data_IF_526302352729
#
_entry.id   IF_526302352729
#
_cell.length_a   1.000
_cell.length_b   1.000
_cell.length_c   1.000
_cell.angle_alpha   90.00
_cell.angle_beta   90.00
_cell.angle_gamma   90.00
#
_symmetry.space_group_name_H-M   'P 1'
#
loop_
_entity.id
_entity.type
_entity.pdbx_description
1 polymer ?
#
# COMPACT_ATOMS: atom_id res chain seq x y z
N UNK A 1 -14.56 -83.87 -24.00
CA UNK A 1 -13.34 -84.18 -25.45
C UNK A 1 -12.00 -83.98 -25.48
N UNK A 2 -11.24 -84.97 -25.75
CA UNK A 2 -9.66 -85.08 -25.31
C UNK A 2 -9.08 -84.06 -25.86
N UNK A 3 -7.83 -84.17 -24.47
CA UNK A 3 -6.17 -83.90 -25.32
C UNK A 3 -5.88 -82.42 -24.85
N UNK A 4 -4.75 -81.98 -23.86
CA UNK A 4 -3.64 -82.37 -23.72
C UNK A 4 -2.58 -81.65 -24.31
N UNK A 5 -1.63 -80.76 -24.36
CA UNK A 5 -0.34 -81.19 -23.99
C UNK A 5 0.33 -79.50 -23.86
N UNK A 6 1.24 -80.23 -22.47
CA UNK A 6 2.26 -79.08 -22.08
C UNK A 6 3.13 -79.33 -22.86
N UNK A 7 4.04 -77.97 -22.82
CA UNK A 7 5.66 -78.02 -23.57
C UNK A 7 6.22 -77.14 -22.46
N UNK A 8 6.95 -78.39 -21.48
CA UNK A 8 8.17 -77.89 -21.29
C UNK A 8 9.37 -76.76 -21.79
N UNK A 9 9.81 -75.92 -21.41
CA UNK A 9 11.43 -76.12 -21.19
C UNK A 9 11.94 -75.33 -19.96
N UNK A 10 12.95 -75.29 -19.18
CA UNK A 10 13.55 -74.76 -17.82
C UNK A 10 14.89 -74.43 -18.64
N UNK A 11 15.15 -73.30 -18.19
CA UNK A 11 16.48 -73.29 -16.97
C UNK A 11 16.84 -71.77 -16.64
N UNK A 12 16.97 -71.29 -15.51
CA UNK A 12 18.52 -70.92 -15.09
C UNK A 12 18.94 -69.66 -14.88
N UNK A 13 19.08 -68.83 -13.96
CA UNK A 13 19.87 -68.30 -13.62
C UNK A 13 21.03 -66.99 -13.74
N UNK A 14 20.90 -65.58 -13.74
CA UNK A 14 21.89 -65.31 -13.31
C UNK A 14 21.43 -63.68 -12.47
N UNK A 15 22.26 -63.96 -11.09
CA UNK A 15 21.98 -62.74 -10.45
C UNK A 15 22.66 -61.68 -10.76
N UNK A 16 22.06 -60.18 -10.72
CA UNK A 16 22.80 -59.20 -10.77
C UNK A 16 22.44 -58.46 -9.29
N UNK A 17 22.86 -58.05 -8.06
CA UNK A 17 22.70 -56.87 -7.10
C UNK A 17 23.18 -56.14 -8.27
N UNK A 18 22.05 -54.72 -7.63
CA UNK A 18 22.47 -53.00 -7.73
C UNK A 18 21.71 -52.74 -6.26
N UNK A 19 22.58 -51.94 -6.19
CA UNK A 19 22.71 -51.11 -4.97
C UNK A 19 21.52 -50.05 -4.99
N UNK A 20 21.26 -49.08 -3.61
CA UNK A 20 21.11 -47.67 -3.01
C UNK A 20 19.76 -47.15 -4.09
N UNK A 21 19.18 -46.37 -3.10
CA UNK A 21 19.03 -45.90 -2.31
C UNK A 21 18.25 -45.22 -1.48
N UNK A 22 18.23 -45.48 0.03
CA UNK A 22 17.34 -44.88 0.92
C UNK A 22 16.77 -43.74 0.97
N UNK A 23 15.45 -43.63 0.53
CA UNK A 23 14.67 -42.39 0.73
C UNK A 23 14.67 -41.93 2.21
N UNK A 24 16.06 -41.10 2.21
CA UNK A 24 15.67 -39.93 3.63
C UNK A 24 14.95 -39.18 3.71
N UNK A 25 13.64 -39.61 4.64
CA UNK A 25 12.65 -38.85 5.15
C UNK A 25 13.42 -37.54 5.71
N UNK A 26 13.02 -36.29 4.94
CA UNK A 26 13.58 -35.64 5.75
C UNK A 26 12.19 -34.53 6.12
N UNK A 27 11.98 -35.01 7.19
CA UNK A 27 11.41 -34.43 8.38
C UNK A 27 11.90 -33.68 9.22
N UNK A 28 12.38 -32.76 8.32
CA UNK A 28 13.18 -31.61 9.23
C UNK A 28 12.13 -30.10 9.05
N UNK A 29 11.61 -29.69 9.59
CA UNK A 29 10.60 -28.58 9.78
C UNK A 29 11.02 -27.63 9.03
N UNK A 30 10.70 -27.39 7.87
CA UNK A 30 10.92 -26.24 7.06
C UNK A 30 9.62 -25.51 7.82
N UNK A 31 9.46 -24.27 9.09
CA UNK A 31 8.81 -23.92 9.35
C UNK A 31 9.41 -22.43 8.42
N UNK A 32 8.14 -21.87 7.53
CA UNK A 32 8.21 -21.18 6.55
C UNK A 32 8.06 -20.21 8.28
N UNK A 33 9.02 -19.25 7.63
CA UNK A 33 8.49 -17.74 8.55
C UNK A 33 7.44 -16.70 7.84
N UNK A 34 6.72 -17.48 8.25
CA UNK A 34 4.74 -16.74 7.40
C UNK A 34 4.70 -16.35 9.16
N UNK A 35 5.02 -14.41 9.47
CA UNK A 35 4.32 -13.80 10.17
C UNK A 35 5.05 -13.13 10.87
N UNK A 36 5.83 -12.73 11.15
CA UNK A 36 6.36 -11.42 11.92
C UNK A 36 6.92 -10.55 11.36
N UNK A 37 5.59 -9.51 10.34
CA UNK A 37 5.96 -8.41 10.00
C UNK A 37 5.71 -6.91 11.66
N UNK A 38 6.06 -6.36 11.18
CA UNK A 38 5.86 -5.00 12.82
C UNK A 38 4.30 -5.39 12.92
N UNK A 39 4.15 -5.57 13.90
CA UNK A 39 2.45 -4.99 14.14
C UNK A 39 2.10 -4.11 14.61
N UNK A 40 1.04 -3.12 14.48
CA UNK A 40 0.85 -1.62 15.48
C UNK A 40 0.37 -2.26 16.94
N UNK A 41 0.70 -1.30 17.77
CA UNK A 41 0.10 -1.68 19.18
C UNK A 41 -1.24 -1.82 19.32
N UNK A 42 -1.93 -1.93 20.36
CA UNK A 42 -3.38 -1.46 20.92
C UNK A 42 -3.85 -0.31 21.86
N UNK A 43 -2.55 0.85 21.67
CA UNK A 43 -3.25 2.15 22.19
C UNK A 43 -4.67 2.06 21.50
N UNK A 44 -5.56 3.28 22.21
CA UNK A 44 -6.62 3.58 21.71
C UNK A 44 -6.19 4.85 20.71
N UNK A 45 -7.05 5.48 19.70
CA UNK A 45 -7.07 6.31 18.76
C UNK A 45 -5.96 7.96 19.80
N UNK A 46 -5.62 8.66 19.56
CA UNK A 46 -5.08 10.01 19.73
C UNK A 46 -5.60 11.18 18.64
N UNK A 47 -5.08 12.02 19.79
CA UNK A 47 -5.57 13.25 18.52
C UNK A 47 -4.94 13.37 17.50
N UNK A 48 -5.08 13.23 16.31
CA UNK A 48 -5.00 13.77 14.99
C UNK A 48 -4.54 15.92 14.90
N UNK A 49 -3.75 15.99 14.73
CA UNK A 49 -3.33 17.62 14.84
C UNK A 49 -1.98 18.02 13.41
N UNK A 50 -2.51 19.16 12.71
CA UNK A 50 -1.54 19.60 12.05
C UNK A 50 -0.83 20.69 13.11
N UNK A 51 0.63 20.37 12.65
CA UNK A 51 1.61 21.24 13.84
C UNK A 51 1.77 22.47 12.26
N UNK A 52 1.56 22.24 11.41
CA UNK A 52 1.52 22.94 9.86
C UNK A 52 0.68 22.67 8.84
N UNK A 53 1.04 23.19 7.35
CA UNK A 53 0.19 22.52 6.55
C UNK A 53 1.62 21.06 5.72
N UNK A 54 2.53 21.01 6.48
CA UNK A 54 3.38 19.83 6.30
C UNK A 54 3.57 18.87 6.72
N UNK A 55 3.69 19.33 8.28
CA UNK A 55 3.71 18.13 9.18
C UNK A 55 2.23 17.75 9.96
N UNK A 56 1.92 16.76 9.93
CA UNK A 56 1.04 16.13 10.64
C UNK A 56 1.39 14.99 12.43
N UNK A 57 0.69 15.70 13.25
CA UNK A 57 0.79 14.60 14.65
C UNK A 57 -0.58 13.75 14.87
N UNK A 58 0.06 12.14 15.09
CA UNK A 58 -0.73 11.07 15.38
C UNK A 58 -0.06 10.25 15.97
N UNK A 59 -1.04 9.29 16.53
CA UNK A 59 -0.85 7.72 17.23
C UNK A 59 -0.53 6.74 15.87
N UNK A 60 0.11 6.48 14.93
CA UNK A 60 -0.10 6.15 13.88
C UNK A 60 0.01 4.70 14.10
N UNK A 61 1.10 3.94 15.00
CA UNK A 61 1.20 2.53 14.79
C UNK A 61 0.54 2.01 16.40
N UNK A 62 -0.44 2.94 17.41
CA UNK A 62 -0.78 2.63 18.19
C UNK A 62 -0.35 2.25 19.23
N UNK A 63 1.50 2.98 19.71
CA UNK A 63 1.84 3.00 20.73
C UNK A 63 1.43 4.04 21.83
N UNK A 64 0.82 4.51 21.90
CA UNK A 64 0.60 5.57 22.98
C UNK A 64 1.24 6.85 22.83
N UNK A 65 2.14 6.69 21.48
CA UNK A 65 3.42 8.23 21.83
C UNK A 65 2.85 8.65 20.27
N UNK A 66 2.88 10.39 19.89
CA UNK A 66 2.49 10.64 18.79
C UNK A 66 3.91 10.45 17.74
N UNK A 67 3.65 10.41 16.23
CA UNK A 67 4.55 10.09 15.40
C UNK A 67 4.21 11.36 14.58
N UNK A 68 5.30 11.72 13.81
CA UNK A 68 4.99 12.79 12.67
C UNK A 68 5.16 12.43 11.26
N UNK A 69 4.45 13.12 10.20
CA UNK A 69 4.35 12.92 8.77
C UNK A 69 4.76 13.90 8.51
N UNK A 70 5.67 13.83 7.70
CA UNK A 70 6.57 14.66 7.10
C UNK A 70 6.11 15.46 5.55
N UNK A 71 5.26 15.99 5.14
CA UNK A 71 4.56 16.04 3.78
C UNK A 71 5.59 17.73 2.72
N UNK A 72 6.29 17.97 2.56
CA UNK A 72 7.24 18.58 2.51
C UNK A 72 6.24 19.70 1.26
N UNK A 73 6.24 18.78 -0.06
CA UNK A 73 5.25 19.49 -1.18
C UNK A 73 4.35 19.13 -1.47
N UNK A 74 3.07 18.25 -0.07
CA UNK A 74 2.03 17.79 -0.23
C UNK A 74 1.73 17.18 -1.61
N UNK A 75 2.71 16.49 -2.71
CA UNK A 75 2.29 15.91 -3.61
C UNK A 75 2.50 14.12 -3.30
N UNK A 76 2.26 13.73 -1.91
CA UNK A 76 2.04 12.12 -1.41
C UNK A 76 3.31 11.59 -1.70
N UNK A 77 4.72 12.32 -1.20
CA UNK A 77 5.61 11.72 -1.04
C UNK A 77 6.08 11.39 0.30
N UNK A 78 5.13 11.39 1.11
CA UNK A 78 5.68 12.05 2.78
C UNK A 78 6.57 10.76 3.46
N UNK A 79 6.79 11.32 4.64
CA UNK A 79 7.52 10.47 5.46
C UNK A 79 6.91 10.26 6.58
N UNK A 80 6.86 8.86 7.51
CA UNK A 80 6.83 9.21 9.00
C UNK A 80 7.78 8.99 10.01
N UNK A 81 7.82 9.52 11.17
CA UNK A 81 8.97 9.52 11.73
C UNK A 81 8.53 8.85 13.13
N UNK A 82 8.75 7.64 13.55
CA UNK A 82 8.30 7.00 14.83
C UNK A 82 9.65 7.36 15.70
N UNK A 83 8.97 7.79 17.18
CA UNK A 83 9.34 8.37 18.32
C UNK A 83 9.69 7.05 18.86
N UNK A 84 10.23 6.49 19.50
CA UNK A 84 9.95 5.16 20.81
C UNK A 84 11.48 5.78 21.54
N UNK A 85 11.16 6.17 22.73
CA UNK A 85 12.33 6.23 23.79
C UNK A 85 13.67 6.98 23.23
N UNK A 86 14.46 6.67 23.28
CA UNK A 86 15.65 6.97 22.36
C UNK A 86 15.87 6.73 20.50
N UNK A 87 14.86 6.09 20.33
CA UNK A 87 15.16 5.58 18.84
C UNK A 87 14.29 6.38 18.16
N UNK A 88 14.43 6.66 17.15
CA UNK A 88 14.01 7.41 16.18
C UNK A 88 13.79 6.77 14.79
N UNK A 89 13.03 6.02 13.94
CA UNK A 89 12.79 5.64 12.77
C UNK A 89 12.26 6.75 11.56
N UNK A 90 12.51 6.22 10.47
CA UNK A 90 11.82 7.02 9.25
C UNK A 90 12.07 6.52 8.15
N UNK A 91 10.04 6.46 8.36
CA UNK A 91 9.99 5.42 6.66
C UNK A 91 8.79 6.32 5.71
N UNK A 92 9.53 6.34 4.53
CA UNK A 92 8.68 6.84 3.33
C UNK A 92 7.87 6.35 2.52
N UNK A 93 6.59 6.52 2.47
CA UNK A 93 5.73 6.26 1.75
C UNK A 93 6.02 5.33 0.20
N UNK A 94 7.10 5.75 -0.27
CA UNK A 94 7.68 4.79 -1.12
C UNK A 94 7.98 3.51 -0.95
N UNK A 95 8.04 3.32 -0.11
CA UNK A 95 9.04 2.09 1.14
C UNK A 95 7.54 1.06 1.79
N UNK A 96 6.98 1.82 1.58
CA UNK A 96 5.87 0.75 2.27
C UNK A 96 4.66 0.10 1.66
N UNK A 97 4.97 -0.49 0.45
CA UNK A 97 5.25 -0.81 -0.92
C UNK A 97 5.82 -2.68 0.07
N UNK A 98 4.37 -4.13 -0.01
CA UNK A 98 4.89 -5.12 0.04
C UNK A 98 5.87 -5.69 -0.86
N UNK A 99 6.45 -6.89 -0.74
CA UNK A 99 7.17 -7.64 -1.47
C UNK A 99 6.40 -7.64 -2.78
N UNK A 100 5.17 -8.13 -2.79
CA UNK A 100 4.59 -8.29 -4.07
C UNK A 100 4.37 -7.47 -5.30
N UNK A 101 4.23 -6.33 -4.48
CA UNK A 101 3.68 -5.10 -5.19
C UNK A 101 5.08 -4.93 -5.65
N UNK A 102 5.85 -4.72 -5.04
CA UNK A 102 7.82 -4.42 -5.51
C UNK A 102 7.90 -5.57 -6.94
N UNK A 103 8.04 -6.89 -6.76
CA UNK A 103 7.83 -7.36 -7.35
C UNK A 103 6.97 -7.38 -8.73
N UNK A 104 6.03 -7.33 -8.57
CA UNK A 104 4.77 -6.71 -9.91
C UNK A 104 5.30 -5.40 -10.54
N UNK A 105 5.85 -4.57 -9.97
CA UNK A 105 6.36 -3.40 -10.42
C UNK A 105 8.21 -3.37 -11.35
N UNK A 106 8.81 -4.82 -11.19
CA UNK A 106 10.26 -4.94 -11.78
C UNK A 106 9.73 -5.12 -13.49
N UNK A 107 10.69 -4.25 -14.37
CA UNK A 107 10.75 -3.37 -14.25
C UNK A 107 10.17 -2.60 -15.58
N UNK A 108 9.07 -1.91 -14.81
CA UNK A 108 8.52 -0.81 -16.06
C UNK A 108 9.31 0.63 -15.35
N UNK A 109 9.61 1.05 -16.55
CA UNK A 109 10.41 2.52 -16.27
C UNK A 109 9.03 3.49 -15.55
N UNK A 110 9.70 4.39 -14.92
CA UNK A 110 9.26 5.65 -14.29
C UNK A 110 8.22 5.40 -13.69
N UNK A 111 7.62 4.14 -13.08
CA UNK A 111 7.05 3.82 -12.10
C UNK A 111 7.34 4.98 -10.89
N UNK A 112 6.07 5.57 -9.98
CA UNK A 112 6.31 6.50 -8.72
C UNK A 112 5.18 5.91 -7.66
N UNK A 113 5.60 5.70 -6.58
CA UNK A 113 4.81 5.91 -5.25
C UNK A 113 4.15 6.87 -4.91
N UNK A 114 2.77 7.08 -4.90
CA UNK A 114 2.03 8.19 -4.26
C UNK A 114 1.17 8.01 -2.93
N UNK A 115 1.30 8.59 -2.14
CA UNK A 115 0.15 8.36 -0.74
C UNK A 115 -0.03 9.21 0.30
N UNK A 116 -1.10 9.14 1.05
CA UNK A 116 -1.44 10.56 1.70
C UNK A 116 -2.25 9.30 2.90
N UNK A 117 -2.37 10.20 4.17
CA UNK A 117 -2.76 10.11 5.09
C UNK A 117 -3.80 10.62 5.90
N UNK A 118 -5.03 10.13 6.60
CA UNK A 118 -6.46 10.52 6.49
C UNK A 118 -6.93 9.58 7.31
N UNK A 119 -8.22 9.61 8.01
CA UNK A 119 -9.01 8.80 8.75
C UNK A 119 -9.87 8.71 7.72
N UNK A 120 -10.17 7.98 7.09
CA UNK A 120 -10.85 7.65 5.85
C UNK A 120 -12.38 6.82 6.30
N UNK A 121 -12.33 5.58 6.97
CA UNK A 121 -13.51 5.32 8.07
C UNK A 121 -13.75 5.33 8.69
N UNK A 122 -13.28 6.28 9.74
CA UNK A 122 -13.79 7.47 11.16
C UNK A 122 -13.65 6.76 12.38
N UNK A 123 -12.90 5.41 12.10
CA UNK A 123 -12.15 4.93 13.63
C UNK A 123 -10.95 5.34 14.63
N UNK A 124 -10.96 6.74 13.82
CA UNK A 124 -9.82 7.58 14.97
C UNK A 124 -8.50 7.89 14.40
N UNK A 125 -8.04 6.39 13.70
CA UNK A 125 -7.24 6.01 13.29
C UNK A 125 -6.49 6.41 12.23
N UNK A 126 -5.48 6.94 11.78
CA UNK A 126 -4.48 7.72 10.17
C UNK A 126 -4.45 5.63 9.62
N UNK A 127 -5.55 6.29 8.51
CA UNK A 127 -5.21 5.46 7.24
C UNK A 127 -4.35 6.03 6.41
N UNK A 128 -3.30 4.95 5.20
CA UNK A 128 -2.69 4.89 4.40
C UNK A 128 -3.18 4.81 2.89
N UNK A 129 -3.83 5.94 2.34
CA UNK A 129 -4.06 5.67 0.35
C UNK A 129 -2.67 5.39 -0.07
N UNK A 130 -2.56 4.61 -1.20
CA UNK A 130 -1.47 4.01 -1.70
C UNK A 130 -1.56 3.91 -2.91
N UNK A 131 -0.79 4.57 -4.07
CA UNK A 131 -0.79 4.60 -5.54
C UNK A 131 0.78 4.23 -5.77
N UNK A 132 0.74 3.32 -6.36
CA UNK A 132 2.03 3.01 -7.21
C UNK A 132 1.45 3.01 -9.15
N UNK A 133 1.81 4.31 -9.75
CA UNK A 133 1.22 4.29 -11.16
C UNK A 133 2.38 4.86 -11.67
N UNK A 134 2.54 4.81 -13.41
CA UNK A 134 3.71 5.01 -14.35
C UNK A 134 3.51 6.27 -14.88
N UNK A 135 4.47 6.83 -14.78
CA UNK A 135 4.55 8.57 -15.48
C UNK A 135 4.22 8.56 -16.42
N UNK A 136 3.62 9.54 -17.05
CA UNK A 136 3.14 9.80 -18.62
C UNK A 136 4.28 10.59 -18.78
N UNK A 137 4.73 9.57 -20.64
CA UNK A 137 5.73 9.95 -21.41
C UNK A 137 4.86 10.44 -22.46
N UNK A 138 4.73 11.51 -22.94
CA UNK A 138 4.23 12.02 -24.02
C UNK A 138 2.53 12.70 -23.46
N UNK A 139 1.62 13.30 -24.93
CA UNK A 139 0.68 13.93 -24.92
C UNK A 139 -0.17 12.84 -24.54
N UNK A 140 -0.40 11.25 -24.94
CA UNK A 140 -1.40 10.29 -24.29
C UNK A 140 -1.36 9.92 -22.99
N UNK A 141 -2.18 10.43 -21.91
CA UNK A 141 -2.08 9.42 -20.43
C UNK A 141 -1.92 8.07 -20.53
N UNK A 142 -1.14 7.04 -20.19
CA UNK A 142 -1.22 6.03 -20.30
C UNK A 142 -1.75 5.45 -18.69
N UNK A 143 -3.32 4.32 -19.06
CA UNK A 143 -3.22 3.58 -18.02
C UNK A 143 -2.60 2.06 -17.14
N UNK A 144 -1.82 2.88 -16.49
CA UNK A 144 -0.89 1.86 -15.82
C UNK A 144 -0.65 2.22 -14.45
N UNK A 145 -1.45 1.55 -13.58
CA UNK A 145 -1.66 2.21 -12.14
C UNK A 145 -2.18 0.57 -11.60
N UNK A 146 -0.64 0.26 -10.68
CA UNK A 146 -0.14 -1.17 -10.22
C UNK A 146 -1.06 -1.41 -8.43
N UNK A 147 -0.96 -0.71 -7.94
CA UNK A 147 -1.47 -0.31 -6.72
C UNK A 147 -2.32 1.15 -7.08
N UNK A 148 -3.65 0.69 -5.75
CA UNK A 148 -4.56 2.03 -5.62
C UNK A 148 -5.31 0.91 -4.27
N UNK A 149 -5.06 1.24 -2.87
CA UNK A 149 -5.74 0.41 -1.91
C UNK A 149 -5.37 1.66 -0.96
N UNK A 150 -6.53 1.22 -0.02
CA UNK A 150 -5.88 1.79 1.69
C UNK A 150 -5.58 0.67 2.37
N UNK A 151 -4.81 1.25 3.15
CA UNK A 151 -4.38 0.33 4.61
C UNK A 151 -4.73 1.26 5.63
N UNK A 152 -6.04 0.34 5.93
CA UNK A 152 -6.58 0.57 7.33
C UNK A 152 -5.58 0.86 8.38
N UNK A 153 -5.30 2.01 9.68
CA UNK A 153 -5.36 1.76 10.09
C UNK A 153 -5.48 0.92 11.54
N UNK A 154 -4.80 1.04 13.07
CA UNK A 154 -3.66 1.53 13.31
C UNK A 154 -2.80 0.86 12.17
N UNK A 155 -1.60 1.47 12.06
CA UNK A 155 -0.51 0.97 10.80
C UNK A 155 1.13 0.36 11.67
N UNK A 156 1.48 -0.64 11.21
CA UNK A 156 2.96 -0.88 11.58
C UNK A 156 3.81 -0.14 11.26
N UNK A 157 5.11 -0.27 11.95
CA UNK A 157 5.76 0.77 11.92
C UNK A 157 6.79 0.70 10.30
N UNK A 158 6.42 -0.47 9.28
CA UNK A 158 6.69 -0.26 8.32
C UNK A 158 5.39 -0.19 6.84
N UNK A 159 4.53 0.70 7.64
CA UNK A 159 3.48 1.01 7.12
C UNK A 159 2.47 0.41 6.52
N UNK A 160 2.46 -0.94 7.00
CA UNK A 160 1.18 -2.03 6.58
C UNK A 160 0.73 -2.36 7.65
N UNK A 161 -0.60 -2.92 6.74
CA UNK A 161 -1.86 -3.09 8.22
C UNK A 161 -2.13 -4.53 7.12
N UNK A 162 -3.14 -4.99 8.06
CA UNK A 162 -3.54 -6.06 7.91
C UNK A 162 -5.44 -6.19 7.31
N UNK A 163 -5.30 -4.94 7.43
CA UNK A 163 -6.78 -4.40 6.89
C UNK A 163 -6.64 -3.51 5.92
N UNK A 164 -6.67 -4.24 4.46
CA UNK A 164 -6.81 -3.68 3.34
C UNK A 164 -7.88 -3.06 2.47
N UNK A 165 -8.42 -1.84 2.01
CA UNK A 165 -9.34 -2.07 1.12
C UNK A 165 -8.89 -1.29 -0.57
N UNK A 166 -9.88 -1.32 -1.55
CA UNK A 166 -9.65 -1.32 -3.09
C UNK A 166 -10.23 0.82 -3.04
N UNK A 167 -9.21 0.90 -3.31
CA UNK A 167 -9.38 2.68 -3.62
C UNK A 167 -10.12 1.84 -5.22
N UNK A 168 -11.04 2.65 -5.49
CA UNK A 168 -12.16 2.40 -6.89
C UNK A 168 -11.56 3.48 -7.76
N UNK A 169 -10.67 3.84 -8.80
CA UNK A 169 -10.96 4.87 -9.51
C UNK A 169 -11.68 4.42 -10.85
N UNK A 170 -11.84 5.52 -11.48
CA UNK A 170 -12.50 5.51 -13.04
C UNK A 170 -10.95 5.26 -14.14
N UNK A 171 -10.41 6.17 -13.69
CA UNK A 171 -8.93 5.89 -14.89
C UNK A 171 -8.04 5.36 -13.76
N UNK A 172 -7.32 4.55 -14.60
CA UNK A 172 -5.44 4.31 -13.75
C UNK A 172 -4.43 4.65 -14.60
N UNK A 173 -4.69 6.08 -14.50
CA UNK A 173 -3.74 6.82 -15.11
C UNK A 173 -2.67 7.25 -14.05
N UNK A 174 -1.25 8.00 -14.12
CA UNK A 174 -0.82 8.35 -13.58
C UNK A 174 -1.08 9.76 -12.79
N UNK A 175 -0.99 9.58 -11.38
CA UNK A 175 -0.91 10.20 -9.81
C UNK A 175 -0.53 11.24 -9.87
N UNK A 176 -0.20 12.51 -10.07
CA UNK A 176 0.63 13.35 -9.70
C UNK A 176 0.94 14.00 -8.18
N UNK A 177 -0.33 13.73 -7.43
CA UNK A 177 -0.25 13.98 -5.93
C UNK A 177 -1.72 13.14 -5.36
N UNK A 178 -1.27 13.03 -4.33
CA UNK A 178 -2.51 12.97 -3.16
C UNK A 178 -2.65 13.76 -1.62
N UNK A 179 -4.00 13.92 -1.56
CA UNK A 179 -4.32 14.57 -0.15
C UNK A 179 -5.11 13.92 0.70
N UNK A 180 -5.33 13.76 1.87
CA UNK A 180 -6.51 13.57 2.85
C UNK A 180 -6.81 15.41 3.47
N UNK A 181 -7.72 15.39 3.70
CA UNK A 181 -8.91 16.82 3.74
C UNK A 181 -9.90 16.55 4.78
N UNK A 182 -10.97 16.52 5.78
CA UNK A 182 -12.03 16.85 6.43
C UNK A 182 -12.45 18.19 5.73
N UNK A 183 -13.34 17.88 4.34
CA UNK A 183 -13.41 19.49 3.59
C UNK A 183 -15.41 19.78 4.23
N UNK A 184 -15.68 18.32 4.34
CA UNK A 184 -17.31 18.40 4.62
C UNK A 184 -17.40 18.52 6.55
N UNK A 185 -16.53 17.98 6.87
CA UNK A 185 -16.46 18.38 8.56
C UNK A 185 -17.31 17.15 9.16
N UNK A 186 -17.07 15.84 8.47
CA UNK A 186 -18.05 14.94 8.83
C UNK A 186 -17.48 14.12 9.39
N UNK A 187 -16.09 14.39 10.16
CA UNK A 187 -15.00 13.30 10.80
C UNK A 187 -14.51 12.11 9.90
N UNK A 188 -14.49 12.25 8.69
CA UNK A 188 -13.65 11.17 8.22
C UNK A 188 -12.78 11.96 7.12
N UNK A 189 -11.81 11.63 6.51
CA UNK A 189 -10.79 12.10 5.59
C UNK A 189 -11.78 12.03 3.66
N UNK A 190 -11.39 13.16 3.07
CA UNK A 190 -12.09 12.87 2.05
C UNK A 190 -10.62 12.76 1.38
N UNK A 191 -10.13 11.92 0.46
CA UNK A 191 -8.78 11.93 -0.71
C UNK A 191 -9.27 12.39 -1.64
N UNK A 192 -8.58 13.55 -1.85
CA UNK A 192 -7.74 14.32 -3.24
C UNK A 192 -7.30 13.75 -4.14
N UNK A 193 -7.21 13.41 -5.15
CA UNK A 193 -6.27 12.87 -6.31
C UNK A 193 -6.10 13.98 -7.31
N UNK A 194 -4.76 14.28 -7.83
CA UNK A 194 -4.51 14.69 -8.48
C UNK A 194 -3.49 13.95 -9.77
N UNK A 195 -4.71 13.50 -10.75
CA UNK A 195 -4.11 12.64 -11.95
C UNK A 195 -4.13 13.92 -13.29
N UNK A 196 -3.41 12.52 -14.33
CA UNK A 196 -3.01 13.19 -15.48
C UNK A 196 -4.68 13.18 -16.17
N UNK A 197 -4.85 14.05 -16.79
CA UNK A 197 -6.18 13.84 -18.17
C UNK A 197 -5.37 13.56 -19.40
N UNK A 198 -4.10 13.80 -19.55
CA UNK A 198 -3.41 13.92 -21.07
C UNK A 198 -2.91 15.28 -21.45
N UNK A 199 -2.20 15.36 -22.50
CA UNK A 199 -1.88 16.66 -22.99
C UNK A 199 -1.62 18.11 -21.96
N UNK A 200 -0.52 17.11 -20.78
CA UNK A 200 0.29 18.51 -20.45
C UNK A 200 -0.68 18.80 -19.25
N UNK A 201 -1.86 18.38 -18.60
CA UNK A 201 -2.80 18.62 -18.11
C UNK A 201 -3.32 17.44 -16.60
N UNK A 202 -3.62 18.18 -15.47
CA UNK A 202 -4.23 17.19 -14.27
C UNK A 202 -5.36 17.84 -13.78
N UNK A 203 -5.99 16.49 -13.34
CA UNK A 203 -7.28 16.90 -12.49
C UNK A 203 -7.16 16.15 -11.39
N UNK A 204 -7.88 17.56 -10.71
CA UNK A 204 -8.70 16.84 -9.29
C UNK A 204 -10.09 15.64 -9.26
N UNK A 205 -9.85 14.72 -8.51
CA UNK A 205 -11.12 14.26 -7.75
C UNK A 205 -11.23 14.15 -7.25
N UNK A 206 -12.38 13.57 -6.08
CA UNK A 206 -12.32 12.92 -4.69
C UNK A 206 -12.84 11.67 -4.33
N UNK A 207 -12.21 11.36 -3.45
CA UNK A 207 -12.57 9.81 -3.20
C UNK A 207 -13.02 10.28 -1.89
N UNK A 208 -14.05 9.38 -1.56
CA UNK A 208 -14.90 9.46 -0.56
C UNK A 208 -14.78 7.67 0.21
N UNK A 209 -14.69 7.09 1.45
CA UNK A 209 -14.82 5.93 1.99
C UNK A 209 -16.33 5.40 1.47
N UNK A 210 -16.64 4.17 1.04
CA UNK A 210 -17.72 3.34 0.65
C UNK A 210 -17.55 1.68 0.64
N UNK A 211 -18.17 1.38 1.33
CA UNK A 211 -18.77 -0.57 1.07
C UNK A 211 -16.57 -1.09 1.12
N UNK A 212 -16.23 -1.03 1.99
CA UNK A 212 -15.17 -1.83 2.10
C UNK A 212 -13.80 -1.25 1.59
N UNK A 213 -13.86 0.56 1.28
CA UNK A 213 -12.79 1.34 0.36
C UNK A 213 -12.93 2.32 0.15
N UNK A 214 -12.75 2.63 -0.87
CA UNK A 214 -12.28 4.40 -1.28
C UNK A 214 -12.68 4.64 -2.44
N UNK A 215 -14.04 5.15 -3.03
CA UNK A 215 -14.56 5.39 -4.45
C UNK A 215 -14.27 7.01 -5.14
N UNK A 216 -13.55 6.86 -6.07
CA UNK A 216 -12.92 7.94 -6.49
C UNK A 216 -13.81 8.72 -7.40
N UNK A 217 -14.71 10.29 -7.23
CA UNK A 217 -15.42 10.88 -8.41
C UNK A 217 -15.36 10.60 -9.80
N UNK A 218 -16.24 10.69 -9.97
CA UNK A 218 -17.06 10.37 -11.51
C UNK A 218 -16.01 11.86 -12.44
N UNK A 219 -16.83 12.64 -11.60
CA UNK A 219 -16.47 14.25 -12.59
C UNK A 219 -15.19 14.63 -11.78
N UNK A 220 -14.57 15.63 -12.41
CA UNK A 220 -13.25 16.43 -11.96
C UNK A 220 -14.11 17.38 -11.42
N UNK A 221 -13.55 17.56 -10.23
CA UNK A 221 -13.16 19.16 -9.27
C UNK A 221 -12.77 20.03 -10.14
N UNK A 222 -11.54 20.00 -10.47
CA UNK A 222 -10.92 20.98 -11.00
C UNK A 222 -10.13 20.13 -12.18
N UNK A 223 -9.23 21.06 -12.70
CA UNK A 223 -8.59 20.89 -13.73
C UNK A 223 -7.42 21.75 -13.98
N UNK A 224 -5.83 21.80 -14.14
CA UNK A 224 -4.81 22.52 -13.94
C UNK A 224 -3.67 21.97 -14.95
N UNK A 225 -3.02 22.81 -15.13
CA UNK A 225 -1.52 22.51 -16.00
C UNK A 225 -0.85 21.78 -14.86
N UNK A 226 0.35 20.62 -15.63
CA UNK A 226 1.11 20.00 -14.88
C UNK A 226 1.90 20.77 -13.92
N UNK A 227 2.38 22.52 -14.71
CA UNK A 227 3.11 23.26 -13.93
C UNK A 227 2.33 24.00 -12.52
N UNK A 228 0.65 24.17 -12.79
CA UNK A 228 0.18 24.86 -11.85
C UNK A 228 -0.01 24.42 -10.61
N UNK A 229 -0.75 23.03 -11.02
CA UNK A 229 -1.01 22.05 -9.77
C UNK A 229 -0.35 22.17 -8.44
N UNK A 230 0.77 21.86 -8.43
CA UNK A 230 2.09 22.04 -7.12
C UNK A 230 1.60 23.28 -6.24
N UNK A 231 0.44 24.36 -6.57
CA UNK A 231 0.69 25.58 -6.12
C UNK A 231 -0.64 25.63 -4.74
N UNK A 232 -1.28 24.91 -5.67
CA UNK A 232 -2.66 24.39 -5.00
C UNK A 232 -1.92 23.20 -3.55
N UNK A 233 -2.14 23.81 -2.41
CA UNK A 233 -1.22 22.79 -1.02
C UNK A 233 -2.67 23.34 -0.08
N UNK A 234 -3.48 21.84 -0.68
CA UNK A 234 -5.06 21.66 0.46
C UNK A 234 -4.13 20.87 1.07
N UNK A 235 -4.63 21.06 2.18
CA UNK A 235 -3.56 21.37 3.76
C UNK A 235 -4.49 20.19 4.74
N UNK A 236 -3.53 19.66 6.21
CA UNK A 236 -3.99 19.14 6.97
C UNK A 236 -4.59 20.07 8.01
N UNK A 237 -4.88 21.01 7.80
CA UNK A 237 -5.26 22.53 8.80
C UNK A 237 -6.64 22.11 8.85
N UNK A 238 -7.48 21.38 8.04
CA UNK A 238 -8.63 20.82 8.43
C UNK A 238 -9.13 19.90 9.51
N UNK A 239 -7.43 18.92 9.68
CA UNK A 239 -7.84 18.14 11.07
C UNK A 239 -7.61 18.90 12.19
N UNK A 240 -7.70 20.25 12.42
CA UNK A 240 -7.08 21.09 13.37
C UNK A 240 -5.47 21.08 13.79
N UNK A 241 -5.40 22.57 14.56
CA UNK A 241 -4.36 22.90 15.14
C UNK A 241 -3.72 22.11 16.13
N UNK A 242 -2.94 21.67 16.50
CA UNK A 242 -2.08 20.56 17.40
C UNK A 242 -2.42 22.12 18.56
N UNK A 243 -2.57 21.65 19.87
CA UNK A 243 -2.32 22.83 21.21
C UNK A 243 -1.19 23.02 21.45
N UNK A 244 -1.04 24.20 21.38
CA UNK A 244 0.34 24.57 21.76
C UNK A 244 1.02 24.04 23.39
N UNK A 245 1.63 23.32 23.88
CA UNK A 245 1.92 22.98 25.16
C UNK A 245 2.56 24.31 25.95
#
# INVERSE_FOLDING_TARGET
>A
MFSSLSRQRTRRRRLATTTGAGLVVIAGGMWLLLGTGPKPGDHAPMVICALDRTILRADIDADGQLDEIHDQDRDGTSSVVFQRDDQRTTVSVGDARGLWQKLRGVPQEDMETRGTFGDFDGDGYLDLALFYSQRNKGDASRENMVVHEVRYGPLARDLSSDRTGTIRMRKSTFVYGVRATDSDHDGRAELQVFQSSGDGTVSRYIGRQDGGGVSVSHERTDFYGVADWPDLKLGWLDFGACAGR
#
